data_IF_215528459904
#
_entry.id   IF_215528459904
#
_cell.length_a   1.000
_cell.length_b   1.000
_cell.length_c   1.000
_cell.angle_alpha   90.00
_cell.angle_beta   90.00
_cell.angle_gamma   90.00
#
_symmetry.space_group_name_H-M   'P 1'
#
loop_
_entity.id
_entity.type
_entity.pdbx_description
1 polymer ?
#
# COMPACT_ATOMS: atom_id res chain seq x y z
N UNK A 1 13.23 -20.04 8.76
CA UNK A 1 13.23 -19.10 7.87
C UNK A 1 12.74 -17.46 7.64
N UNK A 2 13.44 -16.75 6.79
CA UNK A 2 13.38 -15.27 6.91
C UNK A 2 12.42 -14.99 5.58
N UNK A 3 11.31 -14.29 6.11
CA UNK A 3 9.93 -13.91 4.98
C UNK A 3 10.10 -13.02 4.72
N UNK A 4 9.28 -12.12 3.98
CA UNK A 4 9.51 -11.14 3.00
C UNK A 4 7.93 -10.77 2.58
N UNK A 5 7.34 -9.99 3.04
CA UNK A 5 5.99 -9.80 2.62
C UNK A 5 6.45 -7.96 1.31
N UNK A 6 5.93 -8.27 0.09
CA UNK A 6 5.87 -7.55 -0.77
C UNK A 6 4.64 -6.93 -1.32
N UNK A 7 4.30 -5.31 -0.72
CA UNK A 7 3.18 -4.90 -1.34
C UNK A 7 3.28 -4.04 -2.71
N UNK A 8 2.85 -4.65 -3.85
CA UNK A 8 2.84 -4.11 -5.59
C UNK A 8 1.83 -3.17 -5.59
N UNK A 9 2.53 -1.85 -5.95
CA UNK A 9 1.05 -0.59 -5.70
C UNK A 9 1.45 -0.19 -6.95
N UNK A 10 0.76 0.25 -8.33
CA UNK A 10 0.64 1.16 -9.25
C UNK A 10 -0.38 2.17 -9.16
N UNK A 11 -0.15 3.29 -9.95
CA UNK A 11 -1.04 3.97 -10.06
C UNK A 11 -2.04 4.13 -11.19
N UNK A 12 -1.23 3.53 -11.87
CA UNK A 12 -2.56 3.37 -13.36
C UNK A 12 -3.52 2.17 -13.93
N UNK A 13 -4.49 2.11 -12.27
CA UNK A 13 -5.49 0.83 -12.32
C UNK A 13 -6.23 1.50 -13.54
N UNK A 14 -7.20 1.01 -14.59
CA UNK A 14 -7.92 0.93 -14.99
C UNK A 14 -9.32 0.91 -14.90
N UNK A 15 -10.03 0.12 -14.38
CA UNK A 15 -11.33 -0.30 -13.66
C UNK A 15 -11.68 0.72 -12.81
N UNK A 16 -10.46 1.24 -11.93
CA UNK A 16 -10.71 2.02 -10.31
C UNK A 16 -9.97 3.16 -10.32
N UNK A 17 -9.95 3.74 -11.19
CA UNK A 17 -8.98 4.82 -10.84
C UNK A 17 -8.13 5.20 -9.91
N UNK A 18 -6.66 5.09 -9.62
CA UNK A 18 -6.18 5.57 -8.34
C UNK A 18 -6.61 4.76 -7.17
N UNK A 19 -7.04 3.67 -7.47
CA UNK A 19 -7.40 2.52 -6.47
C UNK A 19 -6.92 2.46 -5.50
N UNK A 20 -5.11 2.42 -5.09
CA UNK A 20 -4.52 2.43 -4.07
C UNK A 20 -4.50 3.63 -2.98
N UNK A 21 -5.21 5.30 -3.58
CA UNK A 21 -5.18 6.32 -3.26
C UNK A 21 -7.22 6.27 -2.74
N UNK A 22 -7.84 5.34 -3.39
CA UNK A 22 -9.32 5.99 -3.15
C UNK A 22 -9.38 5.83 -1.51
N UNK A 23 -9.97 7.14 -1.17
CA UNK A 23 -10.67 7.37 0.62
C UNK A 23 -11.83 5.71 0.85
N UNK A 24 -11.18 5.10 2.12
CA UNK A 24 -12.04 3.61 2.33
C UNK A 24 -12.00 4.22 3.56
N UNK A 25 -13.13 4.33 4.55
CA UNK A 25 -13.34 4.34 6.30
C UNK A 25 -12.52 5.74 6.94
N UNK A 26 -12.13 6.95 5.65
CA UNK A 26 -11.54 7.69 6.20
C UNK A 26 -9.68 7.67 6.05
N UNK A 27 -9.33 6.66 5.85
CA UNK A 27 -7.95 6.44 5.08
C UNK A 27 -7.61 5.61 3.54
N UNK A 28 -6.94 6.05 3.12
CA UNK A 28 -6.16 5.44 1.56
C UNK A 28 -6.27 3.93 1.40
N UNK A 29 -6.60 3.09 1.07
CA UNK A 29 -6.65 1.95 0.78
C UNK A 29 -5.26 1.11 0.85
N UNK A 30 -4.66 1.64 0.16
CA UNK A 30 -3.28 1.23 -0.04
C UNK A 30 -2.60 1.15 1.79
N UNK A 31 -3.18 2.04 2.69
CA UNK A 31 -2.68 2.22 4.24
C UNK A 31 -3.17 0.92 4.63
N UNK A 32 -4.73 0.68 4.58
CA UNK A 32 -4.83 -0.73 5.25
C UNK A 32 -4.35 -1.59 4.77
N UNK A 33 -4.06 -2.44 3.78
CA UNK A 33 -3.43 -3.52 3.62
C UNK A 33 -1.31 -2.90 3.91
N UNK A 34 -1.02 -2.05 4.02
CA UNK A 34 0.39 -2.07 4.76
C UNK A 34 0.22 -1.98 6.26
N UNK A 35 -0.83 -1.56 7.35
CA UNK A 35 -1.04 -1.61 8.09
C UNK A 35 -1.33 -3.17 8.80
N UNK A 36 -1.75 -3.57 7.59
CA UNK A 36 -2.06 -5.52 8.21
C UNK A 36 -1.00 -5.98 8.01
N UNK A 37 -0.30 -6.14 6.85
CA UNK A 37 0.67 -6.56 6.89
C UNK A 37 2.33 -6.24 8.34
N UNK A 38 2.10 -4.66 8.38
CA UNK A 38 2.80 -4.73 9.58
C UNK A 38 2.62 -5.52 10.97
N UNK A 39 1.34 -6.12 10.90
CA UNK A 39 0.79 -6.63 12.23
C UNK A 39 1.69 -7.69 12.20
N UNK A 40 2.23 -8.57 10.77
CA UNK A 40 2.38 -9.70 11.48
C UNK A 40 3.79 -9.56 12.05
N UNK A 41 4.49 -8.74 11.64
CA UNK A 41 6.05 -8.77 12.23
C UNK A 41 6.74 -8.89 11.35
N UNK A 42 6.65 -9.43 10.50
CA UNK A 42 7.51 -9.42 8.77
C UNK A 42 7.76 -8.38 8.30
N UNK A 43 8.97 -8.75 7.82
CA UNK A 43 9.66 -7.23 6.84
C UNK A 43 8.73 -7.37 5.66
N UNK A 44 8.51 -6.00 5.58
CA UNK A 44 7.06 -5.27 4.16
C UNK A 44 7.79 -4.99 3.50
N UNK A 45 8.10 -4.24 2.30
CA UNK A 45 8.45 -3.90 1.31
C UNK A 45 6.98 -3.50 0.19
N UNK A 46 6.82 -2.16 0.34
CA UNK A 46 6.16 -1.13 -0.94
C UNK A 46 6.38 -1.18 -2.32
N UNK A 47 6.69 -1.81 -3.07
CA UNK A 47 7.25 -1.29 -4.85
C UNK A 47 5.94 -0.64 -5.28
N UNK A 48 6.11 0.62 -5.65
CA UNK A 48 5.26 1.71 -5.88
C UNK A 48 6.49 2.66 -7.02
N UNK A 49 5.64 2.83 -8.06
CA UNK A 49 5.83 4.19 -9.35
C UNK A 49 5.40 5.29 -8.75
N UNK A 50 4.79 5.78 -7.80
CA UNK A 50 3.88 7.08 -7.56
C UNK A 50 4.62 7.38 -6.04
N UNK A 51 4.99 8.33 -5.85
CA UNK A 51 5.18 9.51 -5.10
C UNK A 51 3.76 9.58 -3.99
N UNK A 52 2.57 9.87 -4.81
CA UNK A 52 1.63 10.03 -3.85
C UNK A 52 0.98 8.96 -3.03
N UNK A 53 1.39 7.60 -3.71
CA UNK A 53 1.54 6.20 -3.03
C UNK A 53 2.29 6.41 -1.60
N UNK A 54 3.34 6.46 -1.98
CA UNK A 54 4.61 6.52 -0.98
C UNK A 54 3.78 7.43 0.02
N UNK A 55 3.79 9.08 -0.48
CA UNK A 55 3.54 9.90 0.66
C UNK A 55 1.98 9.40 1.59
N UNK A 56 1.21 8.80 0.92
CA UNK A 56 0.04 8.14 1.64
C UNK A 56 0.21 7.10 2.67
N UNK A 57 1.15 6.50 2.59
CA UNK A 57 1.99 5.62 3.82
C UNK A 57 2.65 5.48 4.74
N UNK A 58 3.47 7.32 4.10
CA UNK A 58 4.49 7.52 4.95
C UNK A 58 3.83 8.57 6.27
N UNK A 59 4.39 7.79 7.49
CA UNK A 59 4.59 8.42 8.65
C UNK A 59 5.29 9.49 9.12
#
# INVERSE_FOLDING_TARGET
MKRLIVIPARLGSTRLNEKPLVSLLGKPLIRWVVEGCLKTGERVVLATDSEKIYHSVKD
#
